data_IF_764313874178
#
_entry.id   IF_764313874178
#
_cell.length_a   1.000
_cell.length_b   1.000
_cell.length_c   1.000
_cell.angle_alpha   90.00
_cell.angle_beta   90.00
_cell.angle_gamma   90.00
#
_symmetry.space_group_name_H-M   'P 1'
#
loop_
_entity.id
_entity.type
_entity.pdbx_description
1 polymer ?
#
# COMPACT_ATOMS: atom_id res chain seq x y z
N UNK A 1 -18.61 -4.05 2.15
CA UNK A 1 -18.29 -2.82 0.71
C UNK A 1 -16.89 -2.61 1.19
N UNK A 2 -16.29 -3.14 -0.53
CA UNK A 2 -14.79 -3.04 -0.22
C UNK A 2 -14.37 -1.83 0.01
N UNK A 3 -13.25 -1.46 0.58
CA UNK A 3 -12.44 -0.63 1.70
C UNK A 3 -11.85 0.00 0.34
N UNK A 4 -12.13 0.62 -1.09
CA UNK A 4 -11.70 1.31 -2.07
C UNK A 4 -10.00 0.56 -2.54
N UNK A 5 -9.64 1.48 -3.02
CA UNK A 5 -8.25 0.88 -3.74
C UNK A 5 -7.02 1.95 -2.86
N UNK A 6 -5.50 1.52 -2.94
CA UNK A 6 -4.37 2.52 -2.63
C UNK A 6 -4.10 3.30 -4.01
N UNK A 7 -3.44 4.31 -3.97
CA UNK A 7 -3.10 4.76 -4.73
C UNK A 7 -1.21 4.89 -4.68
N UNK A 8 -0.10 4.79 -5.61
CA UNK A 8 0.62 5.05 -5.51
C UNK A 8 1.07 6.25 -5.61
N UNK A 9 2.31 6.60 -4.25
CA UNK A 9 2.81 7.76 -4.08
C UNK A 9 2.91 8.56 -4.91
N UNK A 10 3.67 8.23 -6.13
CA UNK A 10 4.18 9.13 -7.06
C UNK A 10 2.72 9.67 -7.70
N UNK A 11 1.80 9.03 -7.97
CA UNK A 11 0.61 9.32 -8.61
C UNK A 11 0.26 10.60 -7.81
N UNK A 12 0.06 10.73 -6.29
CA UNK A 12 -0.41 11.79 -5.56
C UNK A 12 0.35 13.33 -5.63
N UNK A 13 1.81 12.51 -5.43
CA UNK A 13 2.72 13.71 -5.03
C UNK A 13 3.76 14.08 -6.40
N UNK A 14 3.92 13.67 -7.55
CA UNK A 14 4.17 14.36 -8.94
C UNK A 14 2.57 14.84 -9.46
N UNK A 15 3.05 16.67 -9.83
CA UNK A 15 2.30 16.90 -10.17
C UNK A 15 1.83 16.58 -11.70
N UNK A 16 2.93 16.60 -12.30
CA UNK A 16 2.67 16.20 -13.56
C UNK A 16 2.00 14.68 -14.10
N UNK A 17 1.95 14.12 -12.83
CA UNK A 17 1.28 12.59 -13.18
C UNK A 17 -0.60 12.84 -12.59
N UNK A 18 -1.07 14.04 -12.42
CA UNK A 18 -2.44 14.26 -12.50
C UNK A 18 -3.21 13.83 -13.35
N UNK A 19 -2.93 13.32 -14.57
CA UNK A 19 -3.65 13.06 -15.71
C UNK A 19 -3.82 11.44 -15.29
N UNK A 20 -2.68 10.74 -15.03
CA UNK A 20 -2.68 9.54 -15.18
C UNK A 20 -3.25 8.77 -13.40
N UNK A 21 -3.30 9.82 -12.73
CA UNK A 21 -4.19 9.35 -11.50
C UNK A 21 -5.31 9.17 -11.72
N UNK A 22 -6.24 10.42 -12.21
CA UNK A 22 -7.50 10.35 -12.81
C UNK A 22 -7.84 9.05 -13.80
N UNK A 23 -6.99 8.85 -15.17
CA UNK A 23 -7.31 7.76 -15.24
C UNK A 23 -6.90 6.29 -14.58
N UNK A 24 -5.97 5.70 -13.41
CA UNK A 24 -6.35 5.25 -12.53
C UNK A 24 -7.47 4.68 -11.42
N UNK A 25 -7.69 6.06 -11.18
CA UNK A 25 -9.13 5.99 -10.38
C UNK A 25 -9.93 5.78 -10.96
N UNK A 26 -10.33 6.06 -12.13
CA UNK A 26 -11.22 5.86 -13.56
C UNK A 26 -11.24 3.95 -13.40
N UNK A 27 -10.45 3.59 -13.74
CA UNK A 27 -10.10 2.14 -14.41
C UNK A 27 -10.21 1.48 -13.23
N UNK A 28 -10.07 1.64 -12.14
CA UNK A 28 -10.20 1.20 -10.89
C UNK A 28 -11.18 0.92 -10.46
N UNK A 29 -12.57 2.15 -10.35
CA UNK A 29 -13.95 1.98 -10.04
C UNK A 29 -14.12 1.23 -11.37
N UNK A 30 -13.81 1.46 -12.57
CA UNK A 30 -14.94 0.54 -13.52
C UNK A 30 -14.37 -0.86 -13.36
N UNK A 31 -13.39 -1.03 -12.99
CA UNK A 31 -13.06 -2.68 -12.65
C UNK A 31 -13.95 -3.29 -11.49
N UNK A 32 -14.16 -2.56 -10.05
CA UNK A 32 -14.87 -2.89 -9.13
C UNK A 32 -16.33 -2.66 -9.74
N UNK A 33 -16.67 -2.00 -10.04
CA UNK A 33 -18.13 -1.78 -10.62
C UNK A 33 -18.57 -2.96 -11.47
N UNK A 34 -17.66 -3.58 -12.88
CA UNK A 34 -17.53 -4.79 -13.59
C UNK A 34 -17.53 -6.00 -12.51
N UNK A 35 -16.78 -6.35 -11.42
CA UNK A 35 -16.81 -7.27 -10.32
C UNK A 35 -17.76 -7.23 -9.78
N UNK A 36 -18.30 -6.29 -9.07
CA UNK A 36 -19.67 -6.36 -8.53
C UNK A 36 -20.85 -7.08 -9.18
N UNK A 37 -20.58 -6.37 -10.61
CA UNK A 37 -21.98 -7.07 -11.55
C UNK A 37 -21.95 -8.49 -11.87
N UNK A 38 -20.18 -8.91 -12.04
CA UNK A 38 -19.99 -10.38 -12.45
C UNK A 38 -20.25 -11.38 -11.04
N UNK A 39 -20.36 -10.64 -9.95
CA UNK A 39 -20.59 -11.55 -8.73
C UNK A 39 -21.49 -12.35 -8.67
N UNK A 40 -22.71 -10.88 -9.13
CA UNK A 40 -24.10 -10.71 -9.01
C UNK A 40 -24.82 -11.63 -9.43
N UNK A 41 -24.19 -11.74 -11.31
CA UNK A 41 -24.12 -12.38 -12.06
C UNK A 41 -24.39 -14.26 -11.72
N UNK A 42 -23.00 -14.04 -11.07
CA UNK A 42 -22.13 -15.27 -10.57
C UNK A 42 -22.99 -16.14 -9.49
N UNK A 43 -23.05 -15.49 -8.52
CA UNK A 43 -24.39 -15.76 -7.70
C UNK A 43 -25.58 -16.38 -7.81
N UNK A 44 -26.34 -15.38 -8.63
CA UNK A 44 -27.92 -15.83 -9.13
C UNK A 44 -27.47 -16.79 -9.82
N UNK A 45 -26.60 -17.70 -10.49
CA UNK A 45 -26.25 -18.69 -11.36
C UNK A 45 -26.50 -19.84 -10.66
N UNK A 46 -25.36 -19.47 -9.58
CA UNK A 46 -24.75 -21.10 -8.78
C UNK A 46 -24.61 -20.74 -7.64
N UNK A 47 -25.45 -19.96 -6.58
CA UNK A 47 -25.70 -20.00 -5.31
C UNK A 47 -24.89 -19.61 -4.41
N UNK A 48 -24.83 -20.67 -3.50
CA UNK A 48 -23.64 -20.57 -2.64
C UNK A 48 -22.51 -21.46 -2.61
N UNK A 49 -22.52 -21.80 -4.10
CA UNK A 49 -21.20 -22.73 -4.30
C UNK A 49 -20.52 -22.41 -4.90
N UNK A 50 -19.98 -20.39 -4.47
CA UNK A 50 -18.94 -20.38 -4.88
C UNK A 50 -18.19 -19.59 -3.75
N UNK A 51 -17.20 -20.03 -3.30
CA UNK A 51 -16.16 -20.13 -2.43
C UNK A 51 -15.91 -18.71 -2.22
N UNK A 52 -16.06 -17.89 -0.96
CA UNK A 52 -15.09 -16.32 -1.03
C UNK A 52 -13.88 -16.39 -1.13
N UNK A 53 -12.64 -17.44 -0.85
CA UNK A 53 -12.13 -17.35 -1.76
C UNK A 53 -11.47 -17.38 -2.96
N UNK A 54 -12.05 -17.67 -3.94
CA UNK A 54 -12.27 -17.18 -5.52
C UNK A 54 -13.27 -15.72 -5.58
N UNK A 55 -13.36 -14.80 -4.84
CA UNK A 55 -14.11 -13.46 -5.20
C UNK A 55 -12.45 -12.93 -4.76
N UNK A 56 -11.60 -13.15 -3.82
CA UNK A 56 -10.59 -12.67 -3.33
C UNK A 56 -9.48 -12.44 -3.89
N UNK A 57 -9.66 -13.55 -5.02
CA UNK A 57 -8.46 -13.87 -6.14
C UNK A 57 -9.00 -12.75 -6.90
N UNK A 58 -10.06 -12.76 -7.45
CA UNK A 58 -10.19 -11.48 -8.31
C UNK A 58 -10.14 -9.83 -8.09
N UNK A 59 -9.61 -9.72 -6.52
CA UNK A 59 -9.35 -8.46 -6.64
C UNK A 59 -7.91 -8.18 -6.71
N UNK A 60 -7.79 -6.66 -7.16
CA UNK A 60 -6.66 -6.15 -7.97
C UNK A 60 -5.75 -6.08 -6.62
N UNK A 61 -4.42 -6.06 -7.05
CA UNK A 61 -3.59 -5.56 -5.91
C UNK A 61 -3.05 -4.13 -5.10
N UNK A 62 -4.31 -3.45 -5.69
CA UNK A 62 -4.38 -2.31 -5.34
C UNK A 62 -5.22 -1.99 -4.06
N UNK A 63 -6.12 -3.07 -4.11
CA UNK A 63 -7.14 -3.44 -3.32
C UNK A 63 -6.51 -2.96 -1.36
N UNK A 64 -7.13 -2.38 -0.99
CA UNK A 64 -7.02 -1.85 0.72
C UNK A 64 -7.48 -3.09 1.35
N UNK A 65 -6.18 -3.33 2.30
CA UNK A 65 -6.38 -4.35 3.36
C UNK A 65 -5.85 -3.76 4.49
N UNK A 66 -6.35 -3.75 5.37
CA UNK A 66 -5.96 -3.36 6.45
C UNK A 66 -5.08 -5.05 7.27
N UNK A 67 -4.23 -4.51 8.19
CA UNK A 67 -3.37 -5.60 8.32
C UNK A 67 -2.32 -5.09 9.50
N UNK A 68 -2.79 -5.98 10.47
CA UNK A 68 -2.47 -6.26 12.00
C UNK A 68 -0.53 -6.58 12.13
N UNK A 69 0.13 -5.66 12.43
CA UNK A 69 0.99 -6.20 12.50
C UNK A 69 1.93 -6.19 13.72
N UNK A 70 2.78 -7.33 14.30
CA UNK A 70 3.47 -7.12 15.60
C UNK A 70 4.80 -7.12 15.64
N UNK A 71 5.76 -6.96 16.10
CA UNK A 71 7.17 -7.36 16.04
C UNK A 71 8.00 -6.84 17.75
N UNK A 72 8.67 -7.64 17.89
CA UNK A 72 9.86 -7.33 18.73
C UNK A 72 10.64 -6.31 18.53
N UNK A 73 11.54 -5.51 19.48
CA UNK A 73 12.29 -4.39 19.26
C UNK A 73 13.53 -4.35 17.50
N UNK A 74 13.67 -5.89 17.64
CA UNK A 74 14.95 -6.32 16.81
C UNK A 74 14.27 -6.60 15.40
N UNK A 75 12.96 -6.97 15.05
CA UNK A 75 11.92 -7.23 13.92
C UNK A 75 11.68 -5.70 13.45
N UNK A 76 11.46 -4.62 14.53
CA UNK A 76 10.79 -3.16 14.43
C UNK A 76 12.35 -2.79 13.84
N UNK A 77 13.10 -3.09 14.33
CA UNK A 77 14.75 -2.44 13.26
C UNK A 77 15.35 -3.09 12.73
N UNK A 78 15.27 -4.47 12.22
CA UNK A 78 14.94 -4.86 10.67
C UNK A 78 14.08 -4.40 9.67
N UNK A 79 12.71 -4.48 10.11
CA UNK A 79 12.21 -3.88 9.51
C UNK A 79 12.39 -2.18 8.68
N UNK A 80 12.91 -1.47 9.55
CA UNK A 80 13.17 -0.35 8.99
C UNK A 80 14.44 0.06 8.71
N UNK A 81 15.38 -1.10 9.01
CA UNK A 81 16.69 -0.45 7.94
C UNK A 81 16.51 -1.23 6.51
N UNK A 82 15.60 -2.05 6.49
CA UNK A 82 15.42 -2.87 5.15
C UNK A 82 14.90 -1.96 4.45
N UNK A 83 13.11 -1.87 4.89
CA UNK A 83 12.30 -0.73 3.93
C UNK A 83 12.41 0.40 3.91
N UNK A 84 12.86 0.94 4.53
CA UNK A 84 13.14 2.60 4.20
C UNK A 84 14.32 3.28 3.47
N UNK A 85 14.77 2.08 2.67
CA UNK A 85 16.26 2.01 1.85
C UNK A 85 16.01 2.59 0.48
N UNK A 86 16.90 3.70 -0.59
CA UNK A 86 16.06 3.77 -1.39
C UNK A 86 16.36 2.83 -2.40
N UNK A 87 15.59 2.90 -3.70
CA UNK A 87 15.49 1.57 -4.51
C UNK A 87 14.03 0.47 -4.19
N UNK A 88 13.36 0.80 -2.69
CA UNK A 88 12.61 -0.01 -2.67
C UNK A 88 11.57 0.99 -3.36
N UNK A 89 9.87 0.09 -3.41
CA UNK A 89 8.30 0.49 -3.96
C UNK A 89 8.46 1.72 -3.02
N UNK A 90 8.00 2.61 -3.19
CA UNK A 90 7.63 4.46 -2.20
C UNK A 90 6.73 4.01 -1.35
N UNK A 91 5.75 3.28 -1.56
CA UNK A 91 4.43 3.31 -1.08
C UNK A 91 5.00 2.43 0.10
N UNK A 92 5.57 1.21 0.50
CA UNK A 92 5.97 0.63 1.37
C UNK A 92 7.56 1.19 2.27
N UNK A 93 8.48 2.05 1.57
CA UNK A 93 8.74 2.98 2.00
C UNK A 93 8.65 3.96 2.98
N UNK A 94 7.03 4.80 2.53
CA UNK A 94 6.72 5.50 3.24
C UNK A 94 6.20 5.18 4.50
N UNK A 95 5.15 4.11 4.42
CA UNK A 95 4.70 3.36 5.36
C UNK A 95 5.97 3.01 6.62
N UNK A 96 7.25 1.86 5.77
CA UNK A 96 8.15 1.96 7.30
C UNK A 96 8.53 2.78 7.50
N UNK A 97 8.67 3.98 6.97
CA UNK A 97 9.19 5.18 7.62
C UNK A 97 8.07 5.95 8.93
N UNK A 98 6.90 5.93 8.59
CA UNK A 98 5.46 6.24 9.69
C UNK A 98 5.68 5.37 10.84
N UNK A 99 5.32 4.00 10.65
CA UNK A 99 6.12 3.07 11.52
C UNK A 99 6.61 3.43 12.40
N UNK A 100 8.31 3.82 11.75
CA UNK A 100 9.44 4.36 12.80
C UNK A 100 9.13 5.56 13.81
N UNK A 101 8.82 6.44 13.04
CA UNK A 101 8.42 7.34 13.13
C UNK A 101 7.22 7.25 14.76
N UNK A 102 6.33 6.30 14.39
CA UNK A 102 5.87 6.40 15.82
C UNK A 102 6.08 4.85 16.41
N UNK A 103 6.81 3.99 16.12
CA UNK A 103 7.57 3.64 17.24
C UNK A 103 8.32 4.35 18.05
N UNK A 104 9.58 5.29 17.43
CA UNK A 104 10.49 6.07 18.12
C UNK A 104 9.56 7.26 18.92
N UNK A 105 8.28 7.46 18.76
CA UNK A 105 7.80 8.28 19.78
C UNK A 105 7.19 7.40 20.69
N UNK A 106 6.60 6.36 20.61
CA UNK A 106 5.82 5.66 21.64
C UNK A 106 6.60 4.48 22.75
N UNK A 107 8.29 3.90 22.25
CA UNK A 107 8.88 3.58 23.07
C UNK A 107 10.24 4.24 22.99
N UNK A 108 10.26 4.74 24.53
CA UNK A 108 11.74 5.58 24.90
C UNK A 108 13.16 4.74 24.53
N UNK A 109 12.93 3.23 24.59
CA UNK A 109 14.14 2.56 24.10
C UNK A 109 14.51 2.29 22.79
N UNK A 110 13.29 2.81 21.79
CA UNK A 110 13.42 2.56 20.77
C UNK A 110 13.92 4.07 19.75
N UNK A 111 13.25 5.11 20.62
CA UNK A 111 13.71 6.59 20.46
C UNK A 111 15.28 7.21 19.52
N UNK A 112 16.23 6.29 19.74
CA UNK A 112 17.40 6.25 19.06
C UNK A 112 17.32 5.77 17.50
N UNK A 113 16.00 5.12 17.11
CA UNK A 113 16.13 4.42 16.15
C UNK A 113 15.42 5.64 14.63
N UNK A 114 14.71 6.35 15.45
CA UNK A 114 14.28 7.69 14.91
C UNK A 114 14.99 7.88 13.33
N UNK A 115 14.47 7.52 12.31
CA UNK A 115 14.92 7.90 10.86
C UNK A 115 14.97 9.38 10.62
N UNK A 116 15.87 10.17 9.92
CA UNK A 116 15.77 11.56 10.21
C UNK A 116 15.35 12.28 8.38
N UNK A 117 15.37 10.97 7.52
CA UNK A 117 14.80 11.52 6.39
C UNK A 117 13.35 10.62 6.09
N UNK A 118 12.37 11.58 5.52
CA UNK A 118 11.15 11.02 5.04
C UNK A 118 11.66 10.68 3.13
N UNK A 119 11.43 9.45 2.68
CA UNK A 119 11.09 9.15 1.79
C UNK A 119 10.06 10.34 0.62
N UNK A 120 10.93 10.48 -0.07
CA UNK A 120 10.66 11.54 -1.20
C UNK A 120 9.82 10.99 -2.35
N UNK A 121 8.23 10.41 -2.85
CA UNK A 121 8.12 10.42 -3.98
C UNK A 121 8.76 10.75 -4.73
N UNK A 122 8.43 12.18 -5.06
CA UNK A 122 8.85 13.11 -5.96
C UNK A 122 10.84 13.41 -6.65
N UNK A 123 11.25 12.73 -5.76
CA UNK A 123 12.67 12.70 -5.77
C UNK A 123 12.79 11.30 -6.55
N UNK A 124 14.01 12.29 -7.71
CA UNK A 124 14.39 11.10 -8.97
C UNK A 124 15.56 9.78 -8.17
N UNK A 125 16.61 10.67 -7.00
CA UNK A 125 17.46 9.86 -6.34
C UNK A 125 16.92 8.83 -5.68
N UNK A 126 15.64 8.39 -5.21
CA UNK A 126 15.25 7.50 -4.33
C UNK A 126 14.40 6.21 -5.27
N UNK A 127 14.40 6.50 -6.09
CA UNK A 127 14.32 5.44 -7.65
C UNK A 127 15.88 4.75 -8.17
N UNK A 128 16.37 5.61 -8.11
CA UNK A 128 17.58 4.81 -8.82
C UNK A 128 18.88 4.86 -7.94
N UNK A 129 19.13 5.43 -6.67
CA UNK A 129 20.26 5.35 -5.90
C UNK A 129 19.50 3.90 -5.11
N UNK A 130 20.75 2.94 -5.33
CA UNK A 130 20.14 1.66 -4.56
C UNK A 130 22.11 1.29 -3.53
N UNK A 131 22.87 2.45 -3.81
CA UNK A 131 24.26 2.45 -2.84
C UNK A 131 23.84 2.29 -1.44
#
# INVERSE_FOLDING_TARGET
MARGFGLPLYLTDIPAFADYKTVYERDLVSYYTKLQEFLEKVSATYHDTIDYAFVLNLLPLAHRVDLWMHGDPKQAAYFTMQRSRPGGHINYRALAYEANQLLALYDPYLSAMRLSKKPDPSSREEFFDRS
#
